data_IF_326580012154
#
_entry.id   IF_326580012154
#
_cell.length_a   1.000
_cell.length_b   1.000
_cell.length_c   1.000
_cell.angle_alpha   90.00
_cell.angle_beta   90.00
_cell.angle_gamma   90.00
#
_symmetry.space_group_name_H-M   'P 1'
#
loop_
_entity.id
_entity.type
_entity.pdbx_description
1 polymer ?
#
# COMPACT_ATOMS: atom_id res chain seq x y z
N UNK A 1 -26.64 -25.53 0.81
CA UNK A 1 -25.50 -25.18 0.10
C UNK A 1 -25.36 -23.81 0.22
N UNK A 2 -24.12 -23.41 1.57
CA UNK A 2 -23.95 -21.77 1.59
C UNK A 2 -23.57 -21.63 0.50
N UNK A 3 -23.73 -20.87 -0.41
CA UNK A 3 -23.03 -19.73 -1.53
C UNK A 3 -21.67 -19.05 -1.06
N UNK A 4 -20.63 -19.78 -1.60
CA UNK A 4 -19.64 -19.58 -1.70
C UNK A 4 -18.96 -17.82 -1.77
N UNK A 5 -19.68 -17.32 -3.00
CA UNK A 5 -19.59 -15.57 -2.57
C UNK A 5 -20.13 -14.85 -1.32
N UNK A 6 -20.83 -15.85 -0.39
CA UNK A 6 -21.93 -15.40 0.91
C UNK A 6 -20.52 -15.74 1.43
N UNK A 7 -19.71 -16.52 1.42
CA UNK A 7 -18.87 -16.96 2.46
C UNK A 7 -17.78 -16.38 2.79
N UNK A 8 -17.37 -15.87 1.52
CA UNK A 8 -16.27 -14.72 1.21
C UNK A 8 -16.65 -13.46 1.76
N UNK A 9 -17.62 -12.82 1.51
CA UNK A 9 -18.19 -11.68 2.22
C UNK A 9 -18.19 -11.80 3.58
N UNK A 10 -18.60 -13.16 4.42
CA UNK A 10 -18.62 -13.11 5.84
C UNK A 10 -17.43 -13.38 6.20
N UNK A 11 -16.35 -13.98 5.77
CA UNK A 11 -14.59 -13.71 6.26
C UNK A 11 -14.29 -12.60 5.98
N UNK A 12 -14.61 -11.49 5.07
CA UNK A 12 -14.04 -10.55 5.44
C UNK A 12 -14.67 -9.44 6.39
N UNK A 13 -15.73 -9.57 6.70
CA UNK A 13 -16.54 -8.80 7.55
C UNK A 13 -16.35 -9.51 9.11
N UNK A 14 -15.68 -10.11 9.13
CA UNK A 14 -15.40 -10.92 10.31
C UNK A 14 -13.56 -10.33 10.62
N UNK A 15 -13.37 -10.45 9.59
CA UNK A 15 -11.77 -10.22 9.72
C UNK A 15 -11.78 -8.87 10.00
N UNK A 16 -12.34 -7.76 9.77
CA UNK A 16 -12.87 -5.94 9.98
C UNK A 16 -13.36 -5.84 11.31
N UNK A 17 -14.48 -6.60 11.79
CA UNK A 17 -14.77 -6.89 13.27
C UNK A 17 -13.90 -7.38 13.96
N UNK A 18 -12.98 -8.23 14.28
CA UNK A 18 -11.86 -8.56 14.65
C UNK A 18 -10.65 -7.87 15.27
N UNK A 19 -10.57 -6.66 14.40
CA UNK A 19 -9.70 -5.84 14.26
C UNK A 19 -10.04 -4.95 15.84
N UNK A 20 -11.40 -4.90 16.68
CA UNK A 20 -11.57 -3.70 17.11
C UNK A 20 -12.59 -4.35 18.02
N UNK A 21 -12.30 -5.67 18.65
CA UNK A 21 -12.81 -6.13 20.01
C UNK A 21 -12.74 -7.38 20.23
N UNK A 22 -11.89 -8.06 20.67
CA UNK A 22 -11.49 -9.43 22.04
C UNK A 22 -10.49 -9.27 22.54
N UNK A 23 -10.16 -9.48 23.94
CA UNK A 23 -8.70 -9.59 24.24
C UNK A 23 -8.83 -10.89 24.31
N UNK A 24 -7.36 -11.73 24.06
CA UNK A 24 -6.98 -12.71 24.48
C UNK A 24 -5.48 -13.13 23.10
N UNK A 25 -5.39 -12.44 22.02
CA UNK A 25 -4.33 -12.58 21.17
C UNK A 25 -3.94 -11.36 20.63
N UNK A 26 -4.03 -10.25 21.06
CA UNK A 26 -3.75 -8.78 20.74
C UNK A 26 -1.93 -8.57 20.07
N UNK A 27 -0.98 -9.56 19.91
CA UNK A 27 0.05 -9.60 19.89
C UNK A 27 0.08 -9.87 18.18
N UNK A 28 -0.58 -10.97 17.67
CA UNK A 28 -0.77 -11.44 16.40
C UNK A 28 -1.08 -10.91 15.19
N UNK A 29 -2.56 -10.44 15.68
CA UNK A 29 -2.98 -9.49 14.92
C UNK A 29 -2.89 -8.21 14.71
N UNK A 30 -1.96 -7.35 15.66
CA UNK A 30 -1.12 -6.15 15.19
C UNK A 30 0.04 -6.79 14.44
N UNK A 31 -0.04 -7.76 14.60
CA UNK A 31 1.80 -7.78 13.40
C UNK A 31 1.22 -8.30 12.07
N UNK A 32 -0.02 -8.80 11.88
CA UNK A 32 -0.59 -8.70 10.30
C UNK A 32 -1.22 -7.69 9.84
N UNK A 33 -1.79 -6.69 10.74
CA UNK A 33 -2.38 -5.69 9.93
C UNK A 33 -1.33 -4.78 10.01
N UNK A 34 0.08 -5.16 10.69
CA UNK A 34 1.07 -4.00 10.53
C UNK A 34 1.96 -4.47 9.26
N UNK A 35 2.14 -6.08 8.98
CA UNK A 35 2.71 -6.59 8.25
C UNK A 35 2.01 -5.66 6.48
N UNK A 36 1.08 -6.47 6.45
CA UNK A 36 0.00 -5.92 5.19
C UNK A 36 0.63 -4.28 4.95
N UNK A 37 0.21 -3.27 5.31
CA UNK A 37 0.35 -2.15 5.86
C UNK A 37 2.32 -2.02 5.85
N UNK A 38 2.87 -2.50 5.79
CA UNK A 38 4.34 -2.36 5.76
C UNK A 38 4.78 -2.85 4.32
N UNK A 39 3.86 -4.06 3.94
CA UNK A 39 4.47 -4.42 2.35
C UNK A 39 3.86 -3.69 1.55
N UNK A 40 2.80 -2.81 1.67
CA UNK A 40 2.24 -1.94 0.82
C UNK A 40 2.16 -0.36 1.46
N UNK A 41 3.07 0.22 1.71
CA UNK A 41 3.85 0.89 2.00
C UNK A 41 3.80 1.95 0.56
N UNK A 42 3.93 3.26 0.59
CA UNK A 42 4.06 4.06 -0.31
C UNK A 42 5.91 3.73 -0.83
N UNK A 43 6.36 3.29 -1.96
CA UNK A 43 7.98 3.29 -2.14
C UNK A 43 8.55 4.96 -2.02
N UNK A 44 9.39 5.01 -0.89
CA UNK A 44 10.32 5.73 -0.97
C UNK A 44 11.38 6.34 -2.18
N UNK A 45 11.85 7.67 -2.18
CA UNK A 45 12.26 7.92 -3.53
C UNK A 45 13.76 7.44 -3.23
N UNK A 46 13.95 6.86 -2.19
CA UNK A 46 15.47 6.13 -2.04
C UNK A 46 15.40 4.76 -2.34
N UNK A 47 14.26 3.99 -2.00
CA UNK A 47 13.80 2.54 -2.63
C UNK A 47 13.64 2.75 -3.71
N UNK A 48 13.10 3.41 -4.84
CA UNK A 48 13.32 3.78 -6.30
C UNK A 48 14.38 4.02 -6.62
N UNK A 49 15.76 4.58 -6.07
CA UNK A 49 17.04 4.86 -6.20
C UNK A 49 17.63 3.88 -6.49
N UNK A 50 17.35 2.70 -5.11
CA UNK A 50 18.52 1.61 -5.29
C UNK A 50 17.47 0.72 -6.18
N UNK A 51 15.93 0.66 -6.68
CA UNK A 51 15.56 -0.22 -7.10
C UNK A 51 16.43 -0.28 -8.43
N UNK A 52 16.71 1.39 -9.05
CA UNK A 52 17.49 1.83 -10.36
C UNK A 52 18.64 1.16 -10.52
N UNK A 53 19.23 1.83 -9.51
CA UNK A 53 21.05 1.26 -9.81
C UNK A 53 20.82 -0.33 -9.67
N UNK A 54 20.06 -1.39 -8.44
CA UNK A 54 19.88 -2.68 -8.55
C UNK A 54 19.83 -3.50 -9.82
N UNK A 55 18.78 -2.84 -10.35
CA UNK A 55 17.94 -3.44 -11.61
C UNK A 55 19.04 -2.52 -12.79
N UNK A 56 19.81 -1.89 -12.81
CA UNK A 56 20.27 -1.97 -13.99
C UNK A 56 19.96 -0.90 -15.34
N UNK A 57 18.90 -0.24 -15.01
CA UNK A 57 17.48 0.04 -15.98
C UNK A 57 18.51 0.92 -16.66
N UNK A 58 18.03 0.34 -18.06
CA UNK A 58 18.45 1.12 -19.10
C UNK A 58 17.71 3.08 -19.24
N UNK A 59 18.04 3.83 -19.78
CA UNK A 59 17.67 5.06 -19.44
C UNK A 59 16.03 5.31 -20.42
N UNK A 60 15.57 4.36 -21.13
CA UNK A 60 14.29 4.10 -21.55
C UNK A 60 13.12 3.81 -20.78
N UNK A 61 13.84 3.06 -20.12
CA UNK A 61 13.42 2.27 -18.73
C UNK A 61 12.92 3.15 -17.68
N UNK A 62 14.05 3.86 -17.11
CA UNK A 62 14.16 5.16 -16.31
C UNK A 62 13.02 6.01 -16.71
N UNK A 63 13.25 6.58 -17.75
CA UNK A 63 12.56 7.67 -18.40
C UNK A 63 10.67 7.08 -18.19
N UNK A 64 10.64 5.82 -18.51
CA UNK A 64 9.11 5.25 -18.11
C UNK A 64 8.50 5.66 -17.02
N UNK A 65 9.41 4.44 -15.64
CA UNK A 65 9.46 4.67 -14.89
C UNK A 65 9.37 5.86 -13.68
N UNK A 66 10.21 7.11 -14.25
CA UNK A 66 9.62 8.25 -13.83
C UNK A 66 8.45 9.10 -13.97
N UNK A 67 8.49 9.08 -15.49
CA UNK A 67 6.53 9.39 -15.65
C UNK A 67 5.40 8.86 -14.97
N UNK A 68 6.10 7.23 -15.01
CA UNK A 68 4.69 6.09 -13.83
C UNK A 68 4.74 7.00 -12.55
N UNK A 69 6.47 7.09 -11.84
CA UNK A 69 5.92 7.66 -10.55
C UNK A 69 5.62 8.77 -10.20
N UNK A 70 5.72 9.87 -11.45
CA UNK A 70 5.36 11.30 -10.92
C UNK A 70 3.65 11.16 -10.95
N UNK A 71 3.27 10.18 -11.82
CA UNK A 71 1.81 10.12 -11.59
C UNK A 71 1.43 9.50 -10.58
N UNK A 72 1.90 8.30 -10.30
CA UNK A 72 1.73 7.86 -8.97
C UNK A 72 1.50 9.01 -8.04
N UNK A 73 2.91 9.74 -7.72
CA UNK A 73 3.02 10.46 -6.28
C UNK A 73 1.81 11.15 -6.48
N UNK A 74 1.48 12.40 -7.30
CA UNK A 74 0.15 13.06 -7.65
C UNK A 74 -1.25 12.11 -7.19
N UNK A 75 -1.55 10.99 -7.50
CA UNK A 75 -2.62 10.50 -7.08
C UNK A 75 -2.69 9.78 -5.74
N UNK A 76 -1.66 9.45 -5.35
CA UNK A 76 -1.28 8.73 -3.61
C UNK A 76 -1.62 10.07 -3.21
N UNK A 77 -1.06 11.69 -3.31
CA UNK A 77 -1.15 12.70 -2.43
C UNK A 77 -2.71 13.18 -2.69
N UNK A 78 -3.28 12.48 -3.75
CA UNK A 78 -5.02 13.10 -3.60
C UNK A 78 -5.64 11.83 -2.93
N UNK A 79 -5.25 10.86 -2.54
CA UNK A 79 -5.82 9.41 -2.42
C UNK A 79 -5.46 9.55 -0.74
N UNK A 80 -4.35 9.76 -0.73
CA UNK A 80 -3.63 10.17 1.11
C UNK A 80 -4.83 11.46 1.31
N UNK A 81 -4.32 12.23 0.96
CA UNK A 81 -5.52 13.80 1.50
C UNK A 81 -6.92 12.94 2.12
N UNK A 82 -7.64 12.54 0.97
CA UNK A 82 -8.80 11.91 1.04
C UNK A 82 -9.31 10.62 2.22
N UNK A 83 -8.28 10.05 2.55
CA UNK A 83 -8.04 8.92 3.18
C UNK A 83 -7.78 9.69 4.84
N UNK A 84 -7.31 10.61 4.95
CA UNK A 84 -7.24 11.48 6.28
C UNK A 84 -8.08 12.16 6.33
N UNK A 85 -8.95 12.77 5.85
CA UNK A 85 -10.23 13.16 5.90
C UNK A 85 -11.43 12.30 6.17
N UNK A 86 -11.20 11.22 5.62
CA UNK A 86 -12.53 10.12 5.95
C UNK A 86 -12.36 9.53 7.42
N UNK A 87 -11.05 9.48 7.63
CA UNK A 87 -10.67 9.36 9.11
C UNK A 87 -11.30 10.27 10.59
N UNK A 88 -11.22 11.28 10.03
CA UNK A 88 -11.65 12.45 10.06
C UNK A 88 -13.06 12.17 10.78
N UNK A 89 -13.90 12.03 9.43
CA UNK A 89 -14.80 12.31 9.30
C UNK A 89 -15.68 11.26 10.01
N UNK A 90 -14.82 9.75 10.36
CA UNK A 90 -15.50 8.59 10.97
C UNK A 90 -15.09 8.69 12.20
N UNK A 91 -14.10 9.14 12.82
CA UNK A 91 -14.03 9.69 13.88
C UNK A 91 -14.80 10.83 14.90
N UNK A 92 -15.69 11.31 14.30
CA UNK A 92 -16.45 12.35 14.40
C UNK A 92 -17.67 12.02 14.83
N UNK A 93 -18.12 10.89 13.38
CA UNK A 93 -19.49 10.12 13.67
C UNK A 93 -19.76 9.29 14.68
N UNK A 94 -18.22 8.62 14.93
CA UNK A 94 -18.49 8.01 16.23
C UNK A 94 -18.30 8.32 17.38
N UNK A 95 -18.35 9.91 17.46
CA UNK A 95 -18.47 10.43 18.92
C UNK A 95 -19.46 11.38 18.69
N UNK A 96 -20.85 11.37 17.84
CA UNK A 96 -21.62 12.22 17.16
C UNK A 96 -22.87 11.66 17.40
N UNK A 97 -23.17 10.75 16.57
CA UNK A 97 -24.64 9.57 16.30
C UNK A 97 -24.16 8.29 16.90
N UNK A 98 -25.16 7.66 16.91
CA UNK A 98 -25.64 6.16 17.81
C UNK A 98 -26.33 5.46 16.21
N UNK A 99 -26.25 5.87 14.86
CA UNK A 99 -26.81 5.42 14.34
C UNK A 99 -25.27 4.41 13.47
N UNK A 100 -25.95 3.33 13.84
CA UNK A 100 -25.03 2.07 12.57
C UNK A 100 -24.82 2.10 11.41
N UNK A 101 -26.12 2.80 10.72
CA UNK A 101 -25.80 2.58 9.48
C UNK A 101 -24.57 3.96 8.92
N UNK A 102 -24.73 4.98 9.51
CA UNK A 102 -23.85 6.08 9.17
C UNK A 102 -21.92 5.97 9.40
N UNK A 103 -21.84 4.71 11.01
CA UNK A 103 -20.88 4.51 11.19
C UNK A 103 -20.40 3.11 9.93
N UNK A 104 -21.12 2.56 9.59
CA UNK A 104 -20.99 1.28 8.43
C UNK A 104 -20.23 2.28 7.20
N UNK A 105 -21.04 3.54 6.43
CA UNK A 105 -21.01 3.97 5.33
C UNK A 105 -19.32 4.71 5.56
N UNK A 106 -19.04 5.68 6.76
CA UNK A 106 -18.27 6.16 6.81
C UNK A 106 -16.75 4.90 7.28
N UNK A 107 -16.75 3.77 7.64
CA UNK A 107 -16.11 2.65 7.24
C UNK A 107 -15.77 2.34 5.86
N UNK A 108 -16.82 2.18 5.38
CA UNK A 108 -17.05 1.25 4.06
C UNK A 108 -15.91 2.19 3.08
N UNK A 109 -16.04 4.17 3.53
CA UNK A 109 -15.32 4.71 2.44
C UNK A 109 -13.66 4.77 3.03
N UNK A 110 -13.62 4.62 4.29
CA UNK A 110 -12.08 4.05 4.65
C UNK A 110 -11.58 3.09 3.97
N UNK A 111 -12.05 1.96 3.44
CA UNK A 111 -11.99 0.92 3.38
C UNK A 111 -11.65 1.13 1.63
N UNK A 112 -12.42 1.96 0.87
CA UNK A 112 -12.58 1.93 -0.55
C UNK A 112 -11.13 3.05 -0.63
N UNK A 113 -10.83 3.81 0.00
CA UNK A 113 -9.68 5.12 -0.01
C UNK A 113 -8.97 3.85 -0.03
N UNK A 114 -8.19 3.06 0.91
CA UNK A 114 -7.30 2.43 1.37
C UNK A 114 -7.19 1.44 0.67
N UNK A 115 -8.11 0.58 -0.24
CA UNK A 115 -7.56 0.17 -1.59
C UNK A 115 -7.25 0.50 -2.69
N UNK A 116 -7.75 1.59 -3.03
CA UNK A 116 -7.27 2.55 -4.05
C UNK A 116 -6.43 2.59 -4.13
N UNK A 117 -5.62 3.21 -2.66
CA UNK A 117 -4.41 3.49 -2.72
C UNK A 117 -3.10 2.17 -2.46
N UNK A 118 -3.60 1.00 -2.14
CA UNK A 118 -2.77 -0.33 -2.49
C UNK A 118 -2.61 -0.34 -4.52
N UNK A 119 -4.26 -0.33 -4.74
CA UNK A 119 -4.24 -0.42 -6.35
C UNK A 119 -3.14 0.10 -6.72
N UNK A 120 -3.32 1.55 -6.42
CA UNK A 120 -2.06 2.24 -7.53
C UNK A 120 -0.99 2.17 -7.02
N UNK A 121 -0.17 1.45 -6.17
CA UNK A 121 0.83 1.10 -5.88
C UNK A 121 1.02 -0.22 -6.31
N UNK A 122 0.37 -1.01 -6.36
CA UNK A 122 0.04 -2.04 -7.40
C UNK A 122 0.35 -1.65 -9.00
N UNK A 123 -0.58 -0.94 -9.37
CA UNK A 123 -0.24 -0.66 -10.98
C UNK A 123 1.20 -0.07 -11.08
N UNK A 124 1.71 0.98 -10.43
CA UNK A 124 3.85 1.56 -10.00
C UNK A 124 3.88 0.08 -10.56
N UNK A 125 4.47 -0.84 -9.81
CA UNK A 125 5.04 -2.01 -9.78
C UNK A 125 4.89 -3.10 -10.91
N UNK A 126 3.33 -3.16 -11.31
CA UNK A 126 2.88 -3.92 -12.74
C UNK A 126 3.53 -2.88 -13.80
N UNK A 127 3.39 -2.06 -13.45
CA UNK A 127 4.22 -1.02 -14.75
C UNK A 127 5.53 -0.93 -14.69
N UNK A 128 6.48 -1.30 -13.68
CA UNK A 128 8.07 -1.53 -13.63
C UNK A 128 8.03 -2.82 -14.38
N UNK A 129 7.44 -3.85 -13.91
CA UNK A 129 8.33 -4.82 -14.08
C UNK A 129 7.16 -5.84 -15.55
N UNK A 130 6.79 -5.38 -16.07
CA UNK A 130 6.14 -5.23 -17.44
C UNK A 130 7.55 -4.54 -18.36
N UNK A 131 8.05 -3.63 -17.88
CA UNK A 131 8.89 -2.77 -18.66
C UNK A 131 10.39 -3.42 -18.53
N UNK A 132 10.63 -4.19 -17.60
CA UNK A 132 11.94 -5.22 -17.42
C UNK A 132 12.06 -6.22 -18.36
N UNK A 133 13.50 -7.07 -18.36
CA UNK A 133 13.85 -7.81 -19.14
C UNK A 133 13.44 -9.37 -18.12
N UNK A 134 13.34 -10.25 -18.91
CA UNK A 134 13.05 -11.34 -17.76
C UNK A 134 13.74 -11.19 -16.60
N UNK A 135 15.15 -11.15 -16.40
CA UNK A 135 16.09 -11.40 -15.95
C UNK A 135 16.21 -10.64 -14.64
N UNK A 136 15.68 -8.86 -14.79
CA UNK A 136 15.69 -7.83 -14.22
C UNK A 136 14.22 -8.33 -13.49
N UNK A 137 13.20 -8.81 -14.44
CA UNK A 137 11.89 -8.85 -13.63
C UNK A 137 12.44 -9.69 -12.03
N UNK A 138 12.93 -11.26 -12.70
CA UNK A 138 13.40 -12.20 -11.46
C UNK A 138 14.27 -10.94 -10.46
N UNK A 139 14.75 -10.50 -10.56
CA UNK A 139 15.59 -9.53 -9.58
C UNK A 139 14.85 -8.96 -8.59
N UNK A 140 13.96 -8.01 -9.31
CA UNK A 140 13.11 -7.50 -8.94
C UNK A 140 12.38 -7.48 -8.10
N UNK A 141 11.71 -8.93 -8.31
CA UNK A 141 10.79 -9.65 -7.13
C UNK A 141 11.90 -10.16 -5.80
N UNK A 142 13.07 -10.29 -6.11
CA UNK A 142 13.45 -10.93 -5.11
C UNK A 142 13.96 -9.82 -4.13
N UNK A 143 14.39 -8.80 -4.74
CA UNK A 143 14.54 -7.28 -3.68
C UNK A 143 13.30 -6.55 -3.07
N UNK A 144 12.27 -6.99 -4.07
CA UNK A 144 11.09 -6.06 -3.55
C UNK A 144 10.45 -6.90 -2.57
N UNK A 145 10.61 -8.22 -2.73
CA UNK A 145 10.01 -9.23 -1.39
C UNK A 145 11.04 -8.95 -0.11
N UNK A 146 12.31 -8.85 -0.20
CA UNK A 146 12.88 -8.74 0.92
C UNK A 146 13.19 -7.52 1.40
N UNK A 147 12.78 -5.97 0.84
CA UNK A 147 12.86 -4.68 1.08
C UNK A 147 11.63 -4.22 1.78
N UNK A 148 10.05 -4.98 1.02
CA UNK A 148 9.37 -4.92 2.18
C UNK A 148 8.88 -5.11 3.25
N UNK A 149 9.95 -6.91 3.24
CA UNK A 149 9.23 -7.67 4.66
C UNK A 149 10.18 -6.87 5.46
N UNK A 150 10.96 -6.43 5.47
CA UNK A 150 12.23 -5.80 6.25
C UNK A 150 12.37 -4.59 7.00
N UNK A 151 11.24 -3.71 6.26
CA UNK A 151 10.89 -2.64 6.04
C UNK A 151 12.40 -1.61 5.52
N UNK A 152 12.28 -0.35 5.81
CA UNK A 152 13.24 0.56 4.72
C UNK A 152 15.03 -0.17 5.52
N UNK A 153 15.81 -0.46 4.75
CA UNK A 153 17.35 -0.49 5.17
C UNK A 153 17.37 0.63 5.72
N UNK A 154 18.16 0.81 6.78
CA UNK A 154 18.71 1.56 7.47
C UNK A 154 20.42 2.39 7.61
N UNK A 155 20.30 1.92 6.25
CA UNK A 155 21.95 2.23 5.77
C UNK A 155 21.41 3.38 4.92
N UNK A 156 23.11 4.24 5.81
CA UNK A 156 22.75 5.66 5.00
C UNK A 156 23.22 5.70 3.84
N UNK A 157 22.79 5.24 2.82
CA UNK A 157 23.20 5.61 1.19
C UNK A 157 23.85 6.81 1.30
N UNK A 158 25.03 6.99 0.69
CA UNK A 158 25.57 8.07 0.15
C UNK A 158 24.40 9.36 -1.07
N UNK A 159 24.95 10.69 -0.87
CA UNK A 159 23.85 11.43 -1.24
C UNK A 159 23.85 11.21 -2.71
N UNK A 160 22.68 10.75 -3.41
CA UNK A 160 21.80 10.70 -4.24
C UNK A 160 22.03 12.22 -4.97
N UNK A 161 23.09 11.93 -6.36
CA UNK A 161 22.63 12.56 -7.63
C UNK A 161 21.51 12.02 -8.29
N UNK A 162 20.12 13.13 -7.71
CA UNK A 162 18.56 12.57 -7.69
C UNK A 162 18.15 11.59 -9.28
N UNK A 163 17.12 11.39 -9.35
CA UNK A 163 16.56 10.45 -10.16
C UNK A 163 15.79 11.45 -10.70
N UNK A 164 15.57 12.34 -9.96
CA UNK A 164 14.56 13.45 -10.21
C UNK A 164 14.95 14.84 -10.79
N UNK A 165 16.36 15.05 -10.86
CA UNK A 165 17.23 15.87 -11.61
C UNK A 165 17.52 15.83 -13.16
#
# INVERSE_FOLDING_TARGET
MINMKKLIAFVLVVAIMFAFGIGANAQQVGQAGSDLMVLLRPPTQNEIDALVQQLQLTDEQRVQLQNTYVQYTQELQRLTSSYQTARQNLAATLQGTSDPAQVENALEELHRLHSSIISREMQLWNALSNNLTQEQTEKFWQVFGQSRVTGPATTPAPAPEGFLR
#
